data_IF_247900894085
#
_entry.id   IF_247900894085
#
_cell.length_a   1.000
_cell.length_b   1.000
_cell.length_c   1.000
_cell.angle_alpha   90.00
_cell.angle_beta   90.00
_cell.angle_gamma   90.00
#
_symmetry.space_group_name_H-M   'P 1'
#
loop_
_entity.id
_entity.type
_entity.pdbx_description
1 polymer ?
#
# COMPACT_ATOMS: atom_id res chain seq x y z
N UNK A 1 -18.34 -2.62 10.41
CA UNK A 1 -17.14 -3.39 10.22
C UNK A 1 -15.90 -2.48 10.97
N UNK A 2 -15.37 -1.66 10.89
CA UNK A 2 -14.38 -1.23 11.57
C UNK A 2 -14.33 -1.08 12.75
N UNK A 3 -15.53 -0.50 13.61
CA UNK A 3 -16.02 -0.06 14.74
C UNK A 3 -16.21 -1.86 15.32
N UNK A 4 -16.99 -2.45 14.91
CA UNK A 4 -16.72 -3.86 14.94
C UNK A 4 -15.70 -4.47 15.52
N UNK A 5 -14.65 -4.47 14.83
CA UNK A 5 -12.93 -5.11 14.52
C UNK A 5 -12.66 -4.85 15.51
N UNK A 6 -12.69 -3.07 15.81
CA UNK A 6 -11.67 -2.41 17.05
C UNK A 6 -11.84 -2.98 18.22
N UNK A 7 -13.34 -3.37 18.92
CA UNK A 7 -13.04 -4.20 20.28
C UNK A 7 -12.76 -5.66 19.96
N UNK A 8 -12.46 -6.21 19.04
CA UNK A 8 -11.75 -7.56 19.02
C UNK A 8 -10.36 -7.87 19.47
N UNK A 9 -9.51 -8.53 20.46
CA UNK A 9 -8.59 -8.58 20.99
C UNK A 9 -7.32 -9.09 19.41
N UNK A 10 -7.76 -9.90 18.78
CA UNK A 10 -7.25 -10.59 17.71
C UNK A 10 -6.87 -9.54 16.68
N UNK A 11 -7.38 -8.33 16.65
CA UNK A 11 -7.22 -7.10 15.63
C UNK A 11 -6.44 -5.63 16.44
N UNK A 12 -6.67 -5.82 18.02
CA UNK A 12 -6.25 -5.20 19.03
C UNK A 12 -4.53 -5.16 19.34
N UNK A 13 -4.58 -6.25 19.41
CA UNK A 13 -3.13 -6.30 19.54
C UNK A 13 -2.18 -6.42 18.37
N UNK A 14 -2.91 -6.33 16.91
CA UNK A 14 -1.65 -6.31 15.69
C UNK A 14 -0.53 -5.05 15.36
N UNK A 15 0.14 -5.54 14.86
CA UNK A 15 0.59 -4.47 14.85
C UNK A 15 1.68 -4.11 13.09
N UNK A 16 1.27 -3.25 12.88
CA UNK A 16 2.21 -2.63 11.70
C UNK A 16 3.28 -2.08 11.89
N UNK A 17 4.29 -3.02 10.50
CA UNK A 17 5.58 -2.42 10.74
C UNK A 17 5.71 -1.45 9.59
N UNK A 18 6.10 0.17 9.55
CA UNK A 18 6.12 0.66 8.60
C UNK A 18 7.71 1.09 8.37
N UNK A 19 8.38 1.24 7.39
CA UNK A 19 9.83 1.86 7.48
C UNK A 19 9.84 2.76 6.11
N UNK A 20 10.57 3.88 6.51
CA UNK A 20 10.57 4.76 5.30
C UNK A 20 11.97 4.97 5.22
N UNK A 21 13.21 5.16 3.94
CA UNK A 21 13.84 5.28 3.71
C UNK A 21 14.08 6.59 2.82
N UNK A 22 14.87 7.62 3.22
CA UNK A 22 14.93 8.63 2.16
C UNK A 22 16.37 8.75 1.87
N UNK A 23 16.49 9.02 0.52
CA UNK A 23 17.90 8.37 -0.43
C UNK A 23 17.78 10.39 -1.28
N UNK A 24 18.98 10.36 -1.74
CA UNK A 24 19.24 11.65 -2.18
C UNK A 24 18.03 11.96 -3.42
N UNK A 25 17.50 10.95 -4.11
CA UNK A 25 17.16 10.29 -5.26
C UNK A 25 15.74 9.70 -5.35
N UNK A 26 15.40 9.74 -4.17
CA UNK A 26 14.27 8.58 -3.94
C UNK A 26 14.00 8.57 -2.61
N UNK A 27 12.25 7.99 -2.34
CA UNK A 27 11.66 8.49 -1.34
C UNK A 27 11.25 6.80 -1.31
N UNK A 28 11.80 6.02 -0.10
CA UNK A 28 11.11 4.47 -0.02
C UNK A 28 10.21 4.58 1.28
N UNK A 29 9.13 4.22 1.38
CA UNK A 29 8.18 3.75 1.68
C UNK A 29 7.78 2.14 2.34
N UNK A 30 8.19 1.24 3.01
CA UNK A 30 7.51 0.12 3.54
C UNK A 30 6.40 -0.23 4.53
N UNK A 31 5.13 -0.86 4.03
CA UNK A 31 4.44 -1.16 5.30
C UNK A 31 3.92 -2.42 5.48
N UNK A 32 4.35 -3.51 6.22
CA UNK A 32 3.86 -4.44 6.72
C UNK A 32 2.98 -4.38 7.63
N UNK A 33 1.87 -5.66 7.54
CA UNK A 33 0.64 -6.21 8.52
C UNK A 33 0.80 -7.27 8.54
N UNK A 34 0.56 -7.66 9.86
CA UNK A 34 0.46 -9.83 10.21
C UNK A 34 -0.68 -10.33 9.68
N UNK A 35 -1.33 -9.98 8.45
CA UNK A 35 -2.54 -10.67 7.85
C UNK A 35 -1.59 -11.77 6.98
N UNK A 36 -2.27 -12.57 6.22
CA UNK A 36 -2.08 -13.44 5.04
C UNK A 36 -1.43 -13.08 4.26
N UNK A 37 -1.94 -11.22 4.16
CA UNK A 37 -1.89 -10.99 2.71
C UNK A 37 -2.91 -11.37 1.61
N UNK A 38 -2.80 -11.08 0.23
CA UNK A 38 -3.91 -11.27 -0.76
C UNK A 38 -2.88 -11.70 -2.00
N UNK A 39 -3.46 -11.79 -2.84
CA UNK A 39 -3.33 -12.10 -4.09
C UNK A 39 -3.53 -10.83 -4.78
N UNK A 40 -1.94 -10.55 -5.18
CA UNK A 40 -1.80 -8.61 -5.96
C UNK A 40 -1.78 -9.12 -7.32
N UNK A 41 -1.07 -10.64 -7.89
CA UNK A 41 -1.59 -10.40 -9.03
C UNK A 41 -2.78 -10.30 -10.10
N UNK A 42 -3.78 -10.48 -9.17
CA UNK A 42 -5.23 -10.20 -9.91
C UNK A 42 -5.76 -8.96 -9.95
N UNK A 43 -5.38 -8.13 -9.48
CA UNK A 43 -5.57 -6.26 -9.38
C UNK A 43 -5.86 -5.94 -10.22
N UNK A 44 -6.60 -5.35 -10.97
CA UNK A 44 -7.30 -4.46 -12.04
C UNK A 44 -5.98 -3.63 -12.39
N UNK A 45 -6.07 -3.14 -13.32
CA UNK A 45 -4.98 -2.13 -14.02
C UNK A 45 -5.80 -0.64 -13.44
N UNK A 46 -5.06 -0.06 -12.58
CA UNK A 46 -5.63 0.68 -11.72
C UNK A 46 -5.45 2.64 -12.71
N UNK A 47 -4.76 2.43 -13.76
CA UNK A 47 -4.22 3.60 -14.46
C UNK A 47 -5.45 4.02 -15.64
N UNK A 48 -6.24 2.60 -15.90
CA UNK A 48 -7.84 2.61 -16.65
C UNK A 48 -9.18 2.70 -16.21
N UNK A 49 -9.03 2.39 -14.48
CA UNK A 49 -10.48 2.63 -14.20
C UNK A 49 -10.79 4.10 -14.04
N UNK A 50 -12.01 3.65 -14.60
CA UNK A 50 -13.04 4.84 -14.67
C UNK A 50 -13.93 5.56 -13.22
N UNK A 51 -12.95 6.17 -12.07
CA UNK A 51 -13.41 6.69 -11.43
C UNK A 51 -14.31 6.80 -10.07
N UNK A 52 -14.79 5.29 -10.36
CA UNK A 52 -16.19 5.73 -9.55
C UNK A 52 -16.37 4.20 -8.88
N UNK A 53 -15.14 4.01 -8.01
CA UNK A 53 -15.26 2.44 -6.52
C UNK A 53 -15.01 3.49 -5.16
N UNK A 54 -16.59 3.35 -4.69
CA UNK A 54 -16.57 3.45 -3.01
C UNK A 54 -15.50 3.15 -2.56
N UNK A 55 -14.75 2.14 -2.80
CA UNK A 55 -14.36 1.62 -1.98
C UNK A 55 -12.83 0.92 -2.87
N UNK A 56 -11.33 0.62 -2.41
CA UNK A 56 -10.74 0.20 -3.18
C UNK A 56 -9.51 1.66 -3.74
N UNK A 57 -10.04 3.12 -3.18
CA UNK A 57 -9.49 4.05 -3.90
C UNK A 57 -7.78 3.89 -3.20
N UNK A 58 -7.14 3.46 -1.99
CA UNK A 58 -5.79 3.32 -1.38
C UNK A 58 -4.66 2.56 -2.42
N UNK A 59 -5.51 1.75 -3.49
CA UNK A 59 -4.25 1.07 -4.28
C UNK A 59 -4.42 2.27 -5.38
N UNK A 60 -5.60 2.90 -5.90
CA UNK A 60 -5.32 3.80 -7.38
C UNK A 60 -4.67 4.58 -6.23
N UNK A 61 -4.78 5.51 -5.39
CA UNK A 61 -3.87 6.48 -5.12
C UNK A 61 -2.31 6.14 -5.00
N UNK A 62 -1.90 4.63 -4.23
CA UNK A 62 -0.86 4.09 -4.43
C UNK A 62 -0.24 4.78 -5.77
N UNK A 63 -0.94 3.83 -6.74
CA UNK A 63 -0.63 3.64 -8.23
C UNK A 63 -0.44 4.85 -8.66
N UNK A 64 -0.86 5.91 -8.39
CA UNK A 64 -1.46 7.28 -9.85
C UNK A 64 -0.02 8.03 -8.79
N UNK A 65 0.72 7.56 -7.74
CA UNK A 65 1.57 8.72 -7.06
C UNK A 65 2.51 8.20 -7.10
N UNK A 66 3.06 6.68 -6.72
CA UNK A 66 4.29 6.19 -6.47
C UNK A 66 4.98 5.84 -7.69
N UNK A 67 6.21 5.37 -8.37
CA UNK A 67 6.40 5.40 -9.68
C UNK A 67 6.41 4.42 -9.82
N UNK A 68 7.17 3.16 -8.38
CA UNK A 68 7.67 2.16 -8.29
C UNK A 68 6.42 1.20 -7.17
N UNK A 69 5.91 0.36 -7.29
CA UNK A 69 4.90 -0.48 -6.24
C UNK A 69 5.55 -2.08 -6.28
N UNK A 70 6.22 -2.54 -5.28
CA UNK A 70 6.17 -4.29 -5.24
C UNK A 70 5.66 -4.46 -3.89
N UNK A 71 5.44 -6.14 -4.17
CA UNK A 71 4.31 -7.02 -3.41
C UNK A 71 5.70 -7.76 -2.79
N UNK A 72 5.65 -8.17 -1.51
CA UNK A 72 6.28 -9.52 -1.29
C UNK A 72 5.15 -10.36 -1.87
N UNK A 73 6.08 -11.86 -1.51
CA UNK A 73 5.30 -13.13 -1.93
C UNK A 73 4.16 -13.73 -1.30
N UNK A 74 3.85 -12.79 -0.03
CA UNK A 74 2.67 -13.17 1.03
C UNK A 74 1.61 -12.22 0.12
N UNK A 75 1.84 -10.87 0.11
CA UNK A 75 1.04 -10.10 -0.33
C UNK A 75 0.66 -9.09 1.01
N UNK A 76 1.34 -9.43 1.97
CA UNK A 76 1.27 -8.94 3.03
C UNK A 76 2.10 -7.72 3.57
N UNK A 77 3.23 -7.17 2.70
CA UNK A 77 4.32 -5.90 2.70
C UNK A 77 3.73 -5.17 1.26
N UNK A 78 3.82 -4.21 0.98
CA UNK A 78 3.66 -3.63 -0.12
C UNK A 78 5.11 -2.41 -0.02
N UNK A 79 6.17 -2.21 -0.64
CA UNK A 79 7.35 -1.06 -0.53
C UNK A 79 6.85 -0.76 -1.93
N UNK A 80 7.09 0.79 -1.79
CA UNK A 80 6.41 1.76 -2.64
C UNK A 80 7.91 3.03 -2.85
N UNK A 81 8.00 3.39 -4.41
CA UNK A 81 9.15 4.16 -4.16
C UNK A 81 8.59 5.19 -5.40
N UNK A 82 8.74 6.87 -4.61
CA UNK A 82 9.21 7.69 -5.84
C UNK A 82 10.33 8.30 -5.90
N UNK A 83 10.65 8.76 -6.97
CA UNK A 83 11.89 9.51 -7.79
C UNK A 83 11.78 10.57 -7.44
N UNK A 84 12.86 10.98 -6.87
CA UNK A 84 13.19 12.66 -6.92
C UNK A 84 13.51 13.20 -8.00
N UNK A 85 12.91 13.56 -8.75
CA UNK A 85 12.77 14.36 -10.17
C UNK A 85 13.36 15.64 -10.02
N UNK A 86 15.04 16.16 -10.14
CA UNK A 86 14.59 17.73 -10.07
C UNK A 86 13.38 18.23 -10.78
N UNK A 87 12.75 19.01 -10.23
CA UNK A 87 11.07 19.75 -11.18
C UNK A 87 11.75 19.92 -12.00
N UNK A 88 10.97 19.99 -13.29
CA UNK A 88 10.96 20.19 -14.84
C UNK A 88 10.19 22.00 -14.76
#
# INVERSE_FOLDING_TARGET
LIKEREGLARYAEKKLLIQARIDPDSLVFSVTDEGQGFDYAGLPDFTRTDGLRTSGRGLLLIHTTMDRVEWNQSGNRITMTRFLSEDD
#
